data_IF_298037995575
#
_entry.id   IF_298037995575
#
_cell.length_a   1.000
_cell.length_b   1.000
_cell.length_c   1.000
_cell.angle_alpha   90.00
_cell.angle_beta   90.00
_cell.angle_gamma   90.00
#
_symmetry.space_group_name_H-M   'P 1'
#
loop_
_entity.id
_entity.type
_entity.pdbx_description
1 polymer ?
#
# COMPACT_ATOMS: atom_id res chain seq x y z
N UNK A 1 3.23 17.47 9.74
CA UNK A 1 2.83 16.18 9.61
C UNK A 1 2.07 15.75 8.85
N UNK A 2 1.72 14.57 8.21
CA UNK A 2 1.01 14.24 6.86
C UNK A 2 0.50 12.31 7.96
N UNK A 3 -1.23 12.66 8.07
CA UNK A 3 -1.91 11.53 8.51
C UNK A 3 -2.67 10.76 7.48
N UNK A 4 -2.10 9.58 7.45
CA UNK A 4 -2.32 8.85 6.18
C UNK A 4 -3.24 7.45 6.93
N UNK A 5 -4.74 7.39 5.80
CA UNK A 5 -5.21 5.93 6.34
C UNK A 5 -5.21 4.87 5.50
N UNK A 6 -4.51 3.63 5.84
CA UNK A 6 -4.33 2.81 5.23
C UNK A 6 -4.95 2.07 5.13
N UNK A 7 -5.79 1.16 3.89
CA UNK A 7 -6.20 0.55 3.89
C UNK A 7 -5.51 -1.15 3.37
N UNK A 8 -5.70 -2.26 3.39
CA UNK A 8 -4.91 -3.68 2.90
C UNK A 8 -6.01 -4.28 2.17
N UNK A 9 -4.75 -4.22 0.87
CA UNK A 9 -6.10 -5.29 -0.02
C UNK A 9 -5.72 -6.79 0.20
N UNK A 10 -6.97 -7.39 -0.07
CA UNK A 10 -7.13 -9.02 -0.08
C UNK A 10 -7.14 -9.24 1.54
N UNK A 11 -7.50 -8.66 2.41
CA UNK A 11 -7.56 -9.25 3.50
C UNK A 11 -8.08 -8.14 4.42
N UNK A 12 -8.97 -9.09 5.37
CA UNK A 12 -9.99 -8.36 5.97
C UNK A 12 -9.43 -8.01 7.24
N UNK A 13 -8.91 -6.23 7.13
CA UNK A 13 -8.14 -5.99 8.23
C UNK A 13 -8.54 -4.72 8.02
N UNK A 14 -8.62 -4.16 9.59
CA UNK A 14 -9.08 -2.89 9.92
C UNK A 14 -8.60 -2.16 9.59
N UNK A 15 -8.81 -1.08 8.90
CA UNK A 15 -8.07 0.13 8.24
C UNK A 15 -7.12 0.65 9.87
N UNK A 16 -6.10 1.55 9.42
CA UNK A 16 -4.94 2.28 10.39
C UNK A 16 -4.54 3.27 10.12
N UNK A 17 -4.05 4.19 10.88
CA UNK A 17 -3.74 5.34 10.49
C UNK A 17 -2.09 5.22 10.52
N UNK A 18 -1.07 5.74 9.63
CA UNK A 18 -0.12 5.74 9.63
C UNK A 18 0.97 7.38 9.93
N UNK A 19 1.35 8.13 10.45
CA UNK A 19 2.16 9.72 10.79
C UNK A 19 3.59 9.35 10.45
N UNK A 20 4.15 10.18 9.24
CA UNK A 20 5.20 10.24 8.48
C UNK A 20 5.19 12.22 8.43
N UNK A 21 6.37 12.63 8.12
CA UNK A 21 6.46 13.75 7.81
C UNK A 21 6.72 14.16 6.32
N UNK A 22 6.31 15.40 5.84
CA UNK A 22 6.37 15.41 4.15
C UNK A 22 7.98 15.13 3.52
N UNK A 23 9.21 15.52 4.56
CA UNK A 23 10.43 15.34 4.48
C UNK A 23 10.90 13.79 4.92
N UNK A 24 10.00 12.84 5.34
CA UNK A 24 10.44 11.38 5.08
C UNK A 24 10.04 11.37 3.73
N UNK A 25 10.79 9.70 3.69
CA UNK A 25 10.85 8.75 2.19
C UNK A 25 9.64 7.94 2.42
N UNK A 26 9.40 7.17 1.40
CA UNK A 26 8.03 6.18 1.24
C UNK A 26 8.88 5.49 1.61
N UNK A 27 10.16 4.94 2.03
CA UNK A 27 10.60 3.59 2.84
C UNK A 27 9.85 4.09 4.52
N UNK A 28 10.81 4.54 4.78
CA UNK A 28 9.92 5.39 6.34
C UNK A 28 8.03 4.80 6.06
N UNK A 29 7.80 5.47 5.26
CA UNK A 29 6.12 4.76 5.48
C UNK A 29 6.21 3.05 5.15
N UNK A 30 6.64 2.58 4.21
CA UNK A 30 6.95 1.39 4.50
C UNK A 30 6.99 0.47 5.71
N UNK A 31 8.17 1.07 6.45
CA UNK A 31 8.57 1.03 7.97
C UNK A 31 7.35 0.90 8.89
N UNK A 32 7.11 2.64 9.38
CA UNK A 32 5.49 2.96 9.70
C UNK A 32 4.71 1.85 9.58
N UNK A 33 4.16 1.41 8.47
CA UNK A 33 3.27 0.56 7.76
C UNK A 33 3.48 -0.88 8.91
N UNK A 34 4.43 -1.31 8.53
CA UNK A 34 5.11 -2.74 8.62
C UNK A 34 4.77 -2.70 10.22
N UNK A 35 5.07 -1.64 11.11
CA UNK A 35 5.35 -1.80 12.54
C UNK A 35 4.35 -1.61 13.02
N UNK A 36 2.98 -0.53 12.71
CA UNK A 36 1.72 -0.58 12.50
C UNK A 36 0.90 -1.68 12.78
N UNK A 37 1.36 -3.01 11.84
CA UNK A 37 0.94 -4.31 11.20
C UNK A 37 1.41 -5.46 11.16
N UNK A 38 2.47 -5.05 12.52
CA UNK A 38 4.13 -5.89 12.68
C UNK A 38 3.25 -7.86 13.16
N UNK A 39 2.09 -8.15 13.59
CA UNK A 39 1.73 -9.48 13.71
C UNK A 39 1.16 -9.60 12.24
N UNK A 40 0.65 -9.16 11.54
CA UNK A 40 -0.05 -9.61 10.40
C UNK A 40 0.84 -9.68 9.11
N UNK A 41 1.87 -8.86 9.20
CA UNK A 41 2.88 -8.94 8.34
C UNK A 41 4.37 -9.76 8.76
N UNK A 42 3.78 -10.87 9.41
CA UNK A 42 5.28 -11.59 10.26
C UNK A 42 5.71 -12.08 8.72
N UNK A 43 6.93 -12.10 8.41
CA UNK A 43 7.90 -12.69 7.45
C UNK A 43 7.97 -11.80 6.37
N UNK A 44 7.08 -10.60 6.22
CA UNK A 44 7.38 -9.78 5.25
C UNK A 44 8.30 -8.42 5.63
N UNK A 45 9.09 -8.53 4.24
CA UNK A 45 10.12 -7.17 4.77
C UNK A 45 9.69 -5.77 4.18
N UNK A 46 9.50 -4.59 4.98
CA UNK A 46 8.96 -3.64 4.85
C UNK A 46 9.11 -3.10 3.06
N UNK A 47 10.26 -3.38 2.49
CA UNK A 47 10.53 -3.04 1.27
C UNK A 47 9.31 -4.19 0.83
N UNK A 48 8.90 -4.92 0.79
CA UNK A 48 8.22 -5.79 0.10
C UNK A 48 7.03 -5.50 0.17
N UNK A 49 6.45 -4.20 0.94
CA UNK A 49 5.18 -3.83 0.66
C UNK A 49 4.93 -2.72 -0.71
N UNK A 50 4.28 -3.22 -1.29
CA UNK A 50 4.14 -2.19 -2.15
C UNK A 50 2.66 -1.22 -1.72
N UNK A 51 3.08 0.10 -1.56
CA UNK A 51 1.76 1.42 -1.38
C UNK A 51 1.54 2.18 -2.55
N UNK A 52 0.36 2.12 -2.68
CA UNK A 52 -0.34 2.88 -3.59
C UNK A 52 -1.17 3.86 -2.96
N UNK A 53 -0.51 5.25 -3.20
CA UNK A 53 -1.80 6.42 -3.12
C UNK A 53 -3.02 6.60 -3.72
N UNK A 54 -3.77 6.39 -2.93
CA UNK A 54 -5.69 6.62 -3.70
C UNK A 54 -6.38 8.17 -3.41
N UNK A 55 -6.94 8.20 -4.69
CA UNK A 55 -7.23 9.47 -4.54
C UNK A 55 -8.67 9.55 -5.31
N UNK A 56 -9.71 10.46 -5.48
CA UNK A 56 -10.66 10.14 -6.66
C UNK A 56 -11.23 12.07 -6.98
N UNK A 57 -10.52 12.16 -8.24
CA UNK A 57 -10.31 13.15 -9.05
C UNK A 57 -9.37 13.90 -8.55
N UNK A 58 -9.79 14.96 -7.85
CA UNK A 58 -9.39 16.01 -6.51
C UNK A 58 -9.49 16.67 -5.68
N UNK A 59 -10.37 15.04 -5.13
CA UNK A 59 -10.38 14.86 -4.02
C UNK A 59 -9.65 13.60 -2.80
N UNK A 60 -9.17 13.26 -1.80
CA UNK A 60 -8.50 12.38 -1.04
C UNK A 60 -9.15 11.70 -0.60
N UNK A 61 -10.33 12.34 -0.17
CA UNK A 61 -11.04 11.12 0.74
C UNK A 61 -12.35 10.14 -0.40
N UNK A 62 -12.46 8.82 0.10
CA UNK A 62 -13.20 7.96 -0.51
C UNK A 62 -14.38 7.46 0.46
N UNK A 63 -15.43 7.22 -0.20
CA UNK A 63 -17.18 6.68 0.67
C UNK A 63 -16.32 5.28 1.18
N UNK A 64 -17.41 5.11 1.76
CA UNK A 64 -17.29 4.15 2.59
C UNK A 64 -16.74 2.55 1.39
N UNK A 65 -17.84 2.80 0.69
CA UNK A 65 -18.11 1.61 -0.30
C UNK A 65 -16.70 1.88 -1.25
N UNK A 66 -16.33 2.46 -1.77
CA UNK A 66 -15.06 2.55 -2.53
C UNK A 66 -13.81 1.79 -1.30
N UNK A 67 -13.82 2.34 -0.13
CA UNK A 67 -13.05 1.31 0.83
C UNK A 67 -13.21 0.32 0.66
N UNK A 68 -13.98 -0.48 0.80
CA UNK A 68 -14.76 -1.56 0.74
C UNK A 68 -14.03 -2.48 -0.74
N UNK A 69 -14.74 -1.99 -1.71
CA UNK A 69 -13.64 -2.31 -2.63
C UNK A 69 -12.72 -2.64 -2.57
N UNK A 70 -11.63 -1.75 -2.39
CA UNK A 70 -10.16 -1.43 -2.07
C UNK A 70 -9.84 -2.55 -1.26
N UNK A 71 -10.04 -3.02 -0.54
CA UNK A 71 -9.90 -3.95 0.81
C UNK A 71 -9.92 -5.45 -0.37
N UNK A 72 -11.43 -5.73 -0.85
CA UNK A 72 -11.52 -6.83 -1.79
C UNK A 72 -10.85 -6.94 -2.43
N UNK A 73 -9.87 -6.19 -2.46
CA UNK A 73 -8.55 -6.02 -4.01
C UNK A 73 -9.20 -5.94 -5.42
N UNK A 74 -10.65 -5.36 -5.56
CA UNK A 74 -11.10 -5.02 -7.03
C UNK A 74 -9.51 -4.15 -7.36
N UNK A 75 -9.63 -4.68 -8.83
CA UNK A 75 -8.01 -3.44 -9.49
C UNK A 75 -8.87 -2.43 -10.17
N UNK A 76 -9.95 -2.05 -10.57
CA UNK A 76 -10.71 -1.13 -11.09
C UNK A 76 -11.68 -0.64 -10.27
N UNK A 77 -11.89 0.34 -9.69
CA UNK A 77 -13.02 1.46 -8.94
C UNK A 77 -13.13 2.61 -10.24
N UNK A 78 -14.25 3.07 -10.27
CA UNK A 78 -14.65 3.89 -11.00
C UNK A 78 -14.36 5.51 -10.31
N UNK A 79 -13.52 6.42 -11.35
CA UNK A 79 -13.39 7.82 -10.70
C UNK A 79 -11.81 7.76 -9.30
N UNK A 80 -11.57 6.63 -9.26
CA UNK A 80 -10.09 6.30 -8.29
C UNK A 80 -9.02 6.09 -9.14
N UNK A 81 -7.93 6.81 -8.90
CA UNK A 81 -6.83 6.79 -9.26
C UNK A 81 -5.92 5.69 -7.98
N UNK A 82 -5.05 5.10 -8.21
CA UNK A 82 -3.90 4.24 -7.75
C UNK A 82 -2.70 4.99 -8.20
N UNK A 83 -2.02 5.95 -7.48
CA UNK A 83 -0.63 5.94 -7.95
C UNK A 83 0.43 5.11 -6.70
N UNK A 84 1.21 4.45 -7.26
CA UNK A 84 2.18 3.38 -7.28
C UNK A 84 3.10 4.13 -6.56
N UNK A 85 3.75 4.20 -5.10
CA UNK A 85 4.89 4.40 -4.71
C UNK A 85 6.00 4.00 -4.81
N UNK A 86 6.80 3.70 -6.06
CA UNK A 86 7.84 2.68 -6.57
C UNK A 86 9.37 3.44 -5.91
N UNK A 87 9.59 4.37 -6.03
CA UNK A 87 10.66 5.12 -5.42
C UNK A 87 10.84 4.97 -4.11
N UNK A 88 11.72 4.40 -3.11
CA UNK A 88 11.79 4.11 -1.46
C UNK A 88 12.04 4.95 -1.35
N UNK A 89 13.16 6.03 -2.06
CA UNK A 89 13.94 7.29 -1.79
C UNK A 89 13.19 8.62 -1.93
N UNK A 90 12.15 8.31 -2.63
CA UNK A 90 11.15 9.65 -3.09
C UNK A 90 10.82 10.57 -1.34
N UNK A 91 10.80 11.83 -1.49
CA UNK A 91 10.27 12.36 -0.32
C UNK A 91 8.71 12.72 -0.27
N UNK A 92 7.98 12.64 0.53
CA UNK A 92 6.43 13.20 0.56
C UNK A 92 6.28 14.07 -0.12
N UNK A 93 6.78 15.22 0.29
CA UNK A 93 6.44 16.20 -0.57
C UNK A 93 6.45 16.29 -2.15
N UNK A 94 7.92 15.83 -2.94
CA UNK A 94 7.66 15.00 -4.44
C UNK A 94 6.42 14.36 -4.85
N UNK A 95 5.91 13.39 -3.75
CA UNK A 95 5.05 11.88 -3.58
C UNK A 95 3.56 12.92 -4.05
N UNK A 96 3.08 14.38 -3.50
CA UNK A 96 2.08 15.07 -3.78
C UNK A 96 2.46 16.40 -4.67
N UNK A 97 3.78 16.59 -4.57
CA UNK A 97 3.94 17.58 -5.73
C UNK A 97 3.43 16.73 -7.32
N UNK A 98 3.55 15.55 -7.34
CA UNK A 98 3.48 14.43 -8.50
C UNK A 98 2.02 14.11 -8.87
N UNK A 99 1.15 14.29 -7.39
CA UNK A 99 -0.71 13.60 -7.23
C UNK A 99 -1.33 15.01 -7.69
N UNK A 100 -0.05 15.95 -8.38
CA UNK A 100 -1.39 17.12 -8.49
C UNK A 100 -2.09 17.96 -7.43
N UNK A 101 -1.72 17.33 -6.40
CA UNK A 101 -3.11 17.40 -5.36
C UNK A 101 -3.05 18.54 -4.31
N UNK A 102 -3.69 19.49 -4.06
CA UNK A 102 -3.48 20.51 -2.52
C UNK A 102 -3.22 19.37 -1.31
N UNK A 103 -2.54 20.33 -0.17
CA UNK A 103 -2.24 19.13 0.68
C UNK A 103 -3.60 18.39 1.61
N UNK A 104 -3.59 17.35 1.98
CA UNK A 104 -4.26 16.84 2.28
C UNK A 104 -4.91 16.97 3.77
N UNK A 105 -6.21 17.17 4.81
CA UNK A 105 -6.63 17.48 5.73
C UNK A 105 -5.76 16.19 6.37
N UNK A 106 -5.45 16.10 7.77
CA UNK A 106 -5.58 14.71 8.66
C UNK A 106 -6.63 14.09 8.35
N UNK A 107 -5.68 12.61 8.35
CA UNK A 107 -7.06 11.38 8.11
C UNK A 107 -7.75 11.52 7.01
N UNK A 108 -7.68 12.12 5.61
CA UNK A 108 -8.17 12.09 4.60
C UNK A 108 -7.18 11.65 3.38
N UNK A 109 -6.00 11.17 3.30
CA UNK A 109 -5.13 10.66 2.65
C UNK A 109 -5.28 9.12 2.68
N UNK A 110 -5.97 8.65 2.05
CA UNK A 110 -5.88 7.44 2.00
C UNK A 110 -4.77 6.32 0.80
N UNK A 111 -3.89 5.54 1.64
CA UNK A 111 -3.22 4.63 1.42
C UNK A 111 -3.29 3.05 0.66
N UNK A 112 -3.11 2.39 -0.13
CA UNK A 112 -3.60 1.03 -0.69
C UNK A 112 -2.19 0.62 -0.08
N UNK A 113 -2.50 -0.39 0.61
CA UNK A 113 -1.16 -1.40 1.15
C UNK A 113 -1.24 -2.84 0.42
N UNK A 114 -0.30 -3.30 -0.49
CA UNK A 114 -0.52 -4.37 -1.16
C UNK A 114 0.78 -5.29 -0.86
N UNK A 115 0.44 -6.45 -0.07
CA UNK A 115 1.49 -7.62 -0.03
C UNK A 115 1.86 -8.33 -1.30
N UNK A 116 3.02 -7.67 -2.08
CA UNK A 116 3.41 -9.14 -2.73
C UNK A 116 3.80 -10.54 -2.14
N UNK A 117 2.04 -11.43 -2.69
CA UNK A 117 2.06 -12.83 -2.61
C UNK A 117 3.55 -13.04 -3.36
N UNK A 118 4.56 -13.90 -3.04
CA UNK A 118 6.10 -14.62 -3.85
C UNK A 118 4.91 -15.72 -4.34
N UNK A 119 4.52 -15.24 -5.79
CA UNK A 119 4.54 -16.53 -6.89
C UNK A 119 4.66 -17.55 -6.09
N UNK A 120 3.99 -18.67 -6.33
CA UNK A 120 3.96 -19.98 -6.06
C UNK A 120 4.98 -20.33 -6.80
N UNK A 121 6.38 -20.71 -6.17
CA UNK A 121 7.69 -20.77 -6.98
C UNK A 121 7.26 -22.65 -7.60
N UNK A 122 6.87 -22.73 -8.66
CA UNK A 122 6.31 -23.76 -9.73
C UNK A 122 7.63 -25.42 -8.88
N UNK A 123 7.08 -25.42 -8.03
CA UNK A 123 7.47 -26.75 -7.19
C UNK A 123 8.37 -27.20 -8.70
N UNK A 124 9.48 -27.83 -8.88
CA UNK A 124 9.91 -28.76 -9.56
C UNK A 124 9.97 -29.66 -9.63
N UNK A 125 8.87 -30.65 -9.09
CA UNK A 125 9.13 -31.96 -8.78
C UNK A 125 10.68 -32.35 -9.19
N UNK A 126 11.13 -33.53 -7.79
CA UNK A 126 12.30 -33.60 -7.73
C UNK A 126 12.07 -34.87 -9.15
N UNK A 127 13.14 -35.00 -10.29
CA UNK A 127 13.07 -35.99 -11.66
C UNK A 127 13.58 -36.66 -10.81
N UNK A 128 12.37 -38.28 -10.80
CA UNK A 128 13.12 -38.99 -10.14
C UNK A 128 13.07 -40.10 -11.19
N UNK A 129 14.99 -39.88 -11.22
CA UNK A 129 16.03 -41.23 -11.87
C UNK A 129 15.25 -42.28 -11.58
N UNK A 130 15.16 -42.92 -12.54
CA UNK A 130 14.97 -44.33 -12.41
C UNK A 130 16.19 -44.82 -12.73
N UNK A 131 16.66 -45.88 -11.98
CA UNK A 131 18.03 -46.28 -11.48
C UNK A 131 17.61 -47.77 -12.02
N UNK A 132 18.00 -48.47 -12.83
CA UNK A 132 18.00 -49.97 -13.64
C UNK A 132 16.41 -51.06 -13.32
#
# INVERSE_FOLDING_TARGET
>A
MLNFYCLMAGKNGLPFSVDINKTQMVKDLQNATKDKWSNTLTGVDACELEIQLTKKGNGWRLSINEHAALQLGEAEIPNIEKIPLTDPSALFEDVLTVAKMPDPPPGQIHLLVVIRQPTPTEVVAPNKKRKL
#
